data_IF_781398011356
#
_entry.id   IF_781398011356
#
_cell.length_a   1.000
_cell.length_b   1.000
_cell.length_c   1.000
_cell.angle_alpha   90.00
_cell.angle_beta   90.00
_cell.angle_gamma   90.00
#
_symmetry.space_group_name_H-M   'P 1'
#
loop_
_entity.id
_entity.type
_entity.pdbx_description
1 polymer ?
#
# COMPACT_ATOMS: atom_id res chain seq x y z
N UNK A 1 -7.21 -24.46 -7.10
CA UNK A 1 -6.17 -24.49 -6.38
C UNK A 1 -6.70 -23.23 -5.29
N UNK A 2 -7.26 -22.81 -5.02
CA UNK A 2 -7.28 -21.50 -4.40
C UNK A 2 -8.26 -22.37 -3.26
N UNK A 3 -9.43 -22.51 -3.85
CA UNK A 3 -10.32 -23.45 -2.76
C UNK A 3 -9.90 -24.95 -1.99
N UNK A 4 -8.41 -25.54 -2.43
CA UNK A 4 -7.95 -26.50 -1.99
C UNK A 4 -7.00 -25.41 -0.52
N UNK A 5 -5.89 -24.07 -1.42
CA UNK A 5 -5.50 -23.77 0.29
C UNK A 5 -6.70 -23.30 1.19
N UNK A 6 -7.62 -22.83 0.86
CA UNK A 6 -8.82 -22.26 1.87
C UNK A 6 -9.30 -23.21 2.62
N UNK A 7 -9.29 -25.00 2.56
CA UNK A 7 -10.12 -26.26 3.06
C UNK A 7 -9.08 -26.27 3.66
N UNK A 8 -7.67 -26.65 3.35
CA UNK A 8 -6.52 -26.82 4.28
C UNK A 8 -6.78 -26.06 5.53
N UNK A 9 -6.23 -24.71 5.31
CA UNK A 9 -6.19 -23.40 6.32
C UNK A 9 -7.21 -23.44 7.21
N UNK A 10 -8.91 -23.54 6.74
CA UNK A 10 -9.89 -23.58 7.58
C UNK A 10 -10.20 -24.97 8.28
N UNK A 11 -9.23 -26.13 8.06
CA UNK A 11 -9.31 -27.59 8.71
C UNK A 11 -8.29 -26.77 10.47
N UNK A 12 -7.57 -25.90 10.23
CA UNK A 12 -7.11 -25.38 11.89
C UNK A 12 -7.88 -24.47 12.76
N UNK A 13 -9.43 -24.47 12.25
CA UNK A 13 -10.53 -23.59 12.78
C UNK A 13 -9.81 -22.01 13.24
N UNK A 14 -9.91 -21.20 13.77
CA UNK A 14 -10.29 -19.99 14.15
C UNK A 14 -8.85 -19.09 13.55
N UNK A 15 -7.64 -20.06 13.72
CA UNK A 15 -6.39 -19.20 13.19
C UNK A 15 -6.21 -19.83 11.84
N UNK A 16 -7.07 -20.66 11.26
CA UNK A 16 -6.96 -20.94 9.65
C UNK A 16 -7.70 -20.14 9.09
N UNK A 17 -9.03 -19.74 9.67
CA UNK A 17 -9.39 -18.38 8.71
C UNK A 17 -8.18 -16.75 8.80
N UNK A 18 -8.19 -16.97 10.03
CA UNK A 18 -7.48 -15.88 9.85
C UNK A 18 -6.23 -15.26 9.10
N UNK A 19 -5.30 -16.19 9.16
CA UNK A 19 -4.26 -16.79 8.27
C UNK A 19 -4.91 -16.89 6.64
N UNK A 20 -5.64 -17.13 5.99
CA UNK A 20 -6.63 -17.03 5.21
C UNK A 20 -7.15 -15.59 4.94
N UNK A 21 -7.66 -14.97 5.66
CA UNK A 21 -8.02 -13.52 5.93
C UNK A 21 -6.33 -13.17 5.28
N UNK A 22 -5.40 -12.98 6.27
CA UNK A 22 -4.15 -12.33 5.79
C UNK A 22 -3.22 -12.46 4.53
N UNK A 23 -3.67 -13.87 4.31
CA UNK A 23 -3.29 -13.85 3.04
C UNK A 23 -4.04 -13.63 1.80
N UNK A 24 -5.58 -13.34 1.69
CA UNK A 24 -6.18 -12.34 1.38
C UNK A 24 -5.56 -11.17 0.88
N UNK A 25 -5.14 -10.17 2.39
CA UNK A 25 -5.12 -8.81 2.62
C UNK A 25 -3.72 -8.71 1.61
N UNK A 26 -2.55 -9.58 1.96
CA UNK A 26 -1.34 -9.74 1.17
C UNK A 26 -1.53 -9.64 -0.24
N UNK A 27 -2.44 -10.56 -0.76
CA UNK A 27 -2.49 -10.69 -1.99
C UNK A 27 -2.65 -9.76 -3.09
N UNK A 28 -3.57 -8.59 -2.26
CA UNK A 28 -4.26 -7.46 -2.43
C UNK A 28 -2.78 -5.99 -2.30
N UNK A 29 -2.63 -6.14 -0.84
CA UNK A 29 -1.60 -5.34 -0.69
C UNK A 29 -0.34 -5.53 -1.34
N UNK A 30 0.57 -6.33 -1.79
CA UNK A 30 1.91 -6.63 -2.21
C UNK A 30 2.01 -6.03 -3.39
N UNK A 31 1.40 -6.48 -4.64
CA UNK A 31 1.26 -5.74 -6.10
C UNK A 31 0.97 -4.13 -5.71
N UNK A 32 -0.20 -3.33 -4.42
CA UNK A 32 -0.22 -2.31 -4.66
C UNK A 32 1.05 -1.32 -4.38
N UNK A 33 1.72 -2.13 -3.28
CA UNK A 33 2.79 -1.54 -2.54
C UNK A 33 4.03 -1.74 -3.83
N UNK A 34 4.33 -2.32 -4.94
CA UNK A 34 5.04 -2.92 -5.63
C UNK A 34 5.14 -1.93 -7.10
N UNK A 35 3.81 -1.61 -7.00
CA UNK A 35 3.10 -1.05 -8.05
C UNK A 35 3.86 1.05 -8.16
N UNK A 36 3.38 1.29 -6.75
CA UNK A 36 3.87 2.48 -6.03
C UNK A 36 5.36 2.57 -6.30
N UNK A 37 6.17 1.87 -5.92
CA UNK A 37 7.55 1.84 -6.17
C UNK A 37 7.83 1.91 -7.36
N UNK A 38 7.51 1.37 -8.25
CA UNK A 38 7.69 1.56 -9.41
C UNK A 38 6.93 2.71 -10.07
N UNK A 39 6.08 3.14 -9.89
CA UNK A 39 5.57 5.05 -10.16
C UNK A 39 6.14 5.98 -10.18
N UNK A 40 6.78 5.65 -8.75
CA UNK A 40 7.85 6.91 -8.32
C UNK A 40 9.36 6.36 -9.48
N UNK A 41 9.20 5.52 -9.90
CA UNK A 41 10.25 5.67 -10.92
C UNK A 41 10.12 5.55 -11.88
N UNK A 42 9.70 5.72 -12.53
CA UNK A 42 8.10 6.06 -13.71
C UNK A 42 8.88 7.90 -13.75
N UNK A 43 8.04 8.71 -13.03
CA UNK A 43 8.21 9.82 -12.60
C UNK A 43 9.37 10.48 -13.04
N UNK A 44 10.38 10.02 -12.23
CA UNK A 44 11.47 10.24 -12.00
C UNK A 44 12.36 9.96 -13.86
N UNK A 45 12.10 9.24 -14.38
CA UNK A 45 12.01 8.67 -15.89
C UNK A 45 11.86 9.78 -16.49
N UNK A 46 10.02 9.97 -16.54
CA UNK A 46 9.84 10.81 -17.25
C UNK A 46 10.20 12.41 -17.46
N UNK A 47 10.50 12.86 -16.33
CA UNK A 47 10.56 14.04 -15.71
C UNK A 47 12.00 14.03 -16.23
N UNK A 48 13.11 12.97 -15.80
CA UNK A 48 14.39 13.17 -16.73
C UNK A 48 14.51 13.10 -18.27
N UNK A 49 13.90 12.29 -19.13
CA UNK A 49 13.69 12.56 -20.60
C UNK A 49 13.07 13.97 -21.35
N UNK A 50 12.17 14.56 -20.16
CA UNK A 50 11.33 15.93 -20.38
C UNK A 50 12.27 16.81 -20.74
N UNK A 51 13.36 16.96 -19.64
CA UNK A 51 14.21 17.85 -19.03
C UNK A 51 15.90 16.94 -20.06
N UNK A 52 16.03 16.42 -20.82
CA UNK A 52 16.78 16.13 -22.08
C UNK A 52 18.09 15.12 -20.98
N UNK A 53 17.33 14.64 -20.00
CA UNK A 53 18.71 14.14 -19.83
C UNK A 53 18.47 12.50 -18.82
N UNK A 54 19.42 12.13 -18.41
CA UNK A 54 19.11 10.61 -17.61
C UNK A 54 18.05 10.26 -16.42
N UNK A 55 17.29 9.30 -16.58
CA UNK A 55 17.19 9.99 -15.31
C UNK A 55 17.80 8.80 -14.16
N UNK A 56 17.29 8.15 -13.01
CA UNK A 56 17.96 7.09 -12.12
C UNK A 56 18.14 5.99 -13.09
N UNK A 57 19.38 5.38 -13.43
CA UNK A 57 20.19 3.93 -14.13
C UNK A 57 20.98 3.51 -13.47
N UNK A 58 21.78 4.35 -12.74
CA UNK A 58 22.81 3.53 -11.67
C UNK A 58 22.76 1.94 -11.32
N UNK A 59 21.88 1.92 -10.34
CA UNK A 59 21.87 0.74 -9.83
C UNK A 59 20.80 -0.27 -10.64
N UNK A 60 21.01 -1.71 -11.21
CA UNK A 60 19.78 -2.16 -11.94
C UNK A 60 20.40 -2.24 -13.50
N UNK A 61 21.40 -1.57 -13.81
CA UNK A 61 22.00 -1.21 -14.93
C UNK A 61 21.87 -2.09 -15.87
N UNK A 62 21.93 -3.87 -15.75
CA UNK A 62 21.69 -4.92 -16.43
C UNK A 62 20.38 -4.63 -17.41
N UNK A 63 19.39 -4.25 -17.43
CA UNK A 63 18.13 -3.18 -18.23
C UNK A 63 18.37 -2.47 -18.55
N UNK A 64 18.80 -1.56 -18.27
CA UNK A 64 19.12 -0.06 -18.17
C UNK A 64 18.05 0.65 -17.75
N UNK A 65 17.15 0.28 -17.11
CA UNK A 65 16.06 0.81 -16.58
C UNK A 65 15.90 1.01 -15.41
N UNK A 66 16.56 0.60 -14.43
CA UNK A 66 16.75 1.14 -13.10
C UNK A 66 16.21 0.85 -12.34
N UNK A 67 15.41 -0.25 -12.13
CA UNK A 67 14.38 -1.22 -11.69
C UNK A 67 14.66 -1.51 -9.98
N UNK A 68 15.80 -1.70 -9.95
CA UNK A 68 16.74 -2.25 -8.33
C UNK A 68 16.58 -0.62 -7.93
N UNK A 69 16.93 0.52 -8.18
CA UNK A 69 16.69 2.02 -7.80
C UNK A 69 15.81 1.89 -6.96
N UNK A 70 14.20 1.85 -7.55
CA UNK A 70 13.26 1.89 -6.87
C UNK A 70 13.01 1.02 -5.32
N UNK A 71 14.15 0.16 -5.30
CA UNK A 71 13.90 -1.13 -4.21
C UNK A 71 14.92 -0.34 -3.08
N UNK A 72 16.11 -0.01 -3.79
CA UNK A 72 17.11 0.63 -3.00
C UNK A 72 16.48 2.14 -2.33
N UNK A 73 15.76 2.46 -2.82
CA UNK A 73 14.98 4.14 -2.39
C UNK A 73 14.21 3.39 -0.68
N UNK A 74 13.29 2.45 -1.24
CA UNK A 74 12.19 2.11 -0.39
C UNK A 74 13.35 1.53 0.96
N UNK A 75 14.43 0.71 0.28
CA UNK A 75 15.56 0.46 1.86
C UNK A 75 15.80 1.62 2.40
N UNK A 76 16.57 2.52 2.04
CA UNK A 76 16.84 4.01 2.03
C UNK A 76 15.73 4.46 3.06
N UNK A 77 14.66 4.51 2.53
CA UNK A 77 13.81 5.54 3.24
C UNK A 77 13.50 4.57 4.62
N UNK A 78 13.46 3.07 4.43
CA UNK A 78 13.54 2.40 6.17
C UNK A 78 14.50 2.68 7.28
N UNK A 79 15.95 2.68 6.60
CA UNK A 79 16.77 2.89 7.70
C UNK A 79 17.75 4.28 7.60
N UNK A 80 16.68 4.95 7.41
CA UNK A 80 16.77 6.69 7.92
C UNK A 80 15.97 7.10 9.36
N UNK A 81 16.90 7.67 9.80
CA UNK A 81 16.23 8.11 11.00
C UNK A 81 15.12 9.27 11.02
N UNK A 82 14.54 8.86 11.68
CA UNK A 82 13.37 9.75 11.92
C UNK A 82 13.16 11.30 12.84
N UNK A 83 13.63 11.95 11.94
CA UNK A 83 13.80 13.28 12.53
C UNK A 83 12.26 14.41 13.10
N UNK A 84 12.05 14.38 14.56
CA UNK A 84 10.48 15.21 14.74
C UNK A 84 11.04 16.52 14.78
N UNK A 85 10.12 17.23 14.30
CA UNK A 85 10.26 19.20 14.86
C UNK A 85 10.33 19.22 16.09
N UNK A 86 11.34 20.12 16.70
CA UNK A 86 11.27 20.63 18.10
C UNK A 86 10.35 20.80 18.83
N UNK A 87 9.21 21.76 18.04
CA UNK A 87 7.82 22.10 18.81
C UNK A 87 6.22 21.73 18.21
N UNK A 88 6.88 20.42 17.56
CA UNK A 88 5.76 19.26 17.79
C UNK A 88 5.18 18.01 18.48
N UNK A 89 4.54 18.03 18.70
CA UNK A 89 4.00 16.76 19.96
C UNK A 89 4.08 15.22 19.23
N UNK A 90 5.73 14.90 19.84
CA UNK A 90 6.01 13.65 18.86
C UNK A 90 5.23 12.76 18.98
N UNK A 91 4.26 12.37 19.63
CA UNK A 91 3.42 11.37 19.49
C UNK A 91 2.33 11.34 18.34
N UNK A 92 1.45 12.38 18.26
CA UNK A 92 0.49 12.89 17.41
C UNK A 92 1.66 12.97 15.78
N UNK A 93 2.98 13.52 15.75
CA UNK A 93 3.56 13.23 14.58
C UNK A 93 3.73 12.25 13.89
N UNK A 94 4.18 11.31 14.75
CA UNK A 94 4.41 9.91 14.72
C UNK A 94 3.31 8.92 14.32
N UNK A 95 1.85 9.61 14.74
CA UNK A 95 0.83 8.73 14.28
C UNK A 95 -0.15 9.11 13.18
N UNK A 96 0.66 10.49 13.22
CA UNK A 96 -0.48 11.17 11.60
C UNK A 96 0.14 10.43 10.59
N UNK A 97 1.03 9.67 10.22
CA UNK A 97 1.54 9.05 9.00
C UNK A 97 0.51 7.54 8.59
N UNK A 98 0.31 6.84 9.61
CA UNK A 98 -0.99 5.68 9.98
C UNK A 98 -1.78 6.48 9.67
N UNK A 99 -2.87 7.19 10.61
CA UNK A 99 -3.93 7.73 10.21
C UNK A 99 -3.75 8.16 8.72
N UNK A 100 -3.37 8.38 8.06
CA UNK A 100 -3.02 8.60 6.67
C UNK A 100 -3.65 7.39 5.97
N UNK A 101 -2.03 6.69 5.77
CA UNK A 101 -2.09 5.38 5.18
C UNK A 101 -3.18 4.38 5.50
N UNK A 102 -2.90 4.01 6.40
CA UNK A 102 -4.18 2.42 7.27
C UNK A 102 -5.61 2.91 6.57
N UNK A 103 -6.29 3.97 6.20
CA UNK A 103 -7.87 4.46 5.36
C UNK A 103 -7.72 3.80 4.20
N UNK A 104 -6.43 4.82 3.69
CA UNK A 104 -6.22 4.39 2.54
C UNK A 104 -5.85 2.83 2.24
N UNK A 105 -5.16 2.01 2.75
CA UNK A 105 -5.18 0.37 2.53
C UNK A 105 -6.22 -0.12 2.77
N UNK A 106 -7.27 0.34 3.65
CA UNK A 106 -8.26 -0.16 3.85
C UNK A 106 -9.26 -0.06 2.52
N UNK A 107 -9.46 1.16 2.29
CA UNK A 107 -10.28 1.21 0.97
C UNK A 107 -10.12 0.87 -0.27
N UNK A 108 -9.26 0.02 -0.14
CA UNK A 108 -9.11 -1.15 -0.87
C UNK A 108 -9.80 -2.40 -0.65
N UNK A 109 -10.26 -2.53 0.59
CA UNK A 109 -11.04 -3.91 0.46
C UNK A 109 -12.71 -3.78 0.18
N UNK A 110 -12.64 -2.40 -0.23
CA UNK A 110 -14.47 -2.81 -0.57
C UNK A 110 -14.14 -2.50 -2.09
N UNK A 111 -13.41 -2.46 -2.96
CA UNK A 111 -12.60 -2.20 -4.45
C UNK A 111 -13.22 -4.29 -5.08
N UNK A 112 -14.21 -4.43 -5.25
CA UNK A 112 -14.48 -5.25 -6.22
C UNK A 112 -13.59 -5.67 -6.94
N UNK A 113 -12.32 -6.46 -7.45
CA UNK A 113 -11.28 -7.04 -7.90
C UNK A 113 -12.21 -8.04 -9.48
N UNK A 114 -12.91 -8.20 -9.31
CA UNK A 114 -13.47 -9.54 -10.45
C UNK A 114 -14.86 -10.02 -9.46
N UNK A 115 -15.55 -10.99 -10.72
CA UNK A 115 -16.80 -11.49 -10.32
C UNK A 115 -16.67 -13.00 -10.33
N UNK A 116 -16.60 -13.58 -9.39
CA UNK A 116 -16.80 -15.23 -9.77
C UNK A 116 -18.10 -15.74 -10.07
N UNK A 117 -18.69 -17.14 -10.07
CA UNK A 117 -20.07 -17.74 -10.28
C UNK A 117 -20.37 -17.46 -8.58
N UNK A 118 -19.93 -17.49 -7.57
CA UNK A 118 -20.17 -17.66 -6.16
C UNK A 118 -20.41 -15.67 -5.72
N UNK A 119 -19.84 -15.15 -7.02
CA UNK A 119 -20.15 -13.15 -6.15
C UNK A 119 -18.61 -12.67 -6.64
N UNK A 120 -19.18 -11.56 -5.96
CA UNK A 120 -17.92 -10.27 -6.39
C UNK A 120 -17.08 -10.75 -5.43
N UNK A 121 -15.66 -10.45 -6.09
CA UNK A 121 -14.27 -10.91 -5.27
C UNK A 121 -13.68 -9.79 -4.57
N UNK A 122 -14.11 -9.41 -2.90
CA UNK A 122 -13.88 -8.29 -2.86
C UNK A 122 -13.65 -9.29 -1.44
N UNK A 123 -12.74 -8.14 -0.53
CA UNK A 123 -12.34 -8.44 0.82
C UNK A 123 -12.94 -8.40 1.89
N UNK A 124 -14.27 -7.00 1.96
CA UNK A 124 -15.14 -6.63 2.85
C UNK A 124 -16.51 -6.50 1.58
N UNK A 125 -17.37 -7.37 2.07
CA UNK A 125 -18.90 -7.48 1.55
C UNK A 125 -19.73 -6.17 2.48
N UNK A 126 -19.18 -5.12 1.91
CA UNK A 126 -20.43 -4.31 2.80
C UNK A 126 -21.37 -4.05 2.17
N UNK A 127 -23.23 -3.54 2.45
CA UNK A 127 -24.02 -3.06 1.99
C UNK A 127 -23.74 -1.52 1.29
N UNK A 128 -23.63 -0.83 2.04
CA UNK A 128 -22.84 0.59 2.21
C UNK A 128 -21.53 0.67 1.70
N UNK A 129 -21.17 0.14 0.92
CA UNK A 129 -19.89 0.44 0.83
C UNK A 129 -19.43 1.53 0.39
N UNK A 130 -20.19 2.10 -0.66
CA UNK A 130 -19.64 3.58 -1.62
C UNK A 130 -19.83 4.85 0.33
N UNK A 131 -20.64 4.28 0.94
CA UNK A 131 -20.56 5.27 2.16
C UNK A 131 -18.89 4.83 2.82
N UNK A 132 -18.94 3.66 3.55
CA UNK A 132 -17.66 3.25 3.67
C UNK A 132 -16.03 3.73 2.96
N UNK A 133 -16.16 3.76 1.97
CA UNK A 133 -15.16 4.36 1.30
C UNK A 133 -14.73 5.38 1.43
N UNK A 134 -16.21 6.41 1.57
CA UNK A 134 -15.89 7.71 1.93
C UNK A 134 -15.67 8.40 3.10
N UNK A 135 -16.11 7.60 3.83
CA UNK A 135 -15.89 7.90 5.47
C UNK A 135 -14.26 7.13 5.68
N UNK A 136 -13.75 6.34 5.11
CA UNK A 136 -12.59 6.40 4.81
C UNK A 136 -11.35 6.95 4.62
N UNK A 137 -11.80 7.61 2.80
CA UNK A 137 -10.95 8.45 2.40
C UNK A 137 -10.95 9.57 3.06
N UNK A 138 -11.91 10.70 4.42
CA UNK A 138 -12.36 11.70 5.07
C UNK A 138 -11.39 11.18 5.95
N UNK A 139 -11.14 10.16 6.75
CA UNK A 139 -9.82 9.73 7.92
C UNK A 139 -8.73 10.21 7.27
N UNK A 140 -8.29 10.06 6.12
CA UNK A 140 -7.02 10.17 5.60
C UNK A 140 -6.46 11.60 5.48
N UNK A 141 -7.24 12.59 6.01
CA UNK A 141 -7.55 14.13 5.80
C UNK A 141 -6.82 14.29 7.29
N UNK A 142 -7.43 13.78 8.39
CA UNK A 142 -6.99 14.00 9.62
C UNK A 142 -5.48 13.45 10.66
N UNK A 143 -4.97 13.07 8.81
CA UNK A 143 -3.12 12.20 9.44
C UNK A 143 -2.53 13.51 8.85
N UNK A 144 -2.93 14.71 7.92
CA UNK A 144 -2.61 15.71 7.10
C UNK A 144 -2.42 16.62 8.52
N UNK A 145 -3.89 16.59 9.22
CA UNK A 145 -3.80 17.22 9.99
C UNK A 145 -3.01 17.84 11.13
N UNK A 146 -2.74 16.34 11.48
CA UNK A 146 -2.35 15.89 13.00
C UNK A 146 -0.51 15.84 12.71
N UNK A 147 -0.24 15.78 11.49
CA UNK A 147 1.04 16.10 11.08
C UNK A 147 1.56 17.42 10.86
N UNK A 148 0.89 18.54 10.87
CA UNK A 148 1.04 20.07 10.72
C UNK A 148 0.31 20.69 12.54
N UNK A 149 0.36 19.60 13.16
CA UNK A 149 -0.39 20.49 14.39
C UNK A 149 1.09 20.13 15.93
#
# INVERSE_FOLDING_TARGET
MIDFIREFLVQFGTLGTLLWMLLKILVVMMPLIISVAFYTLFERKIIGWMHVRQGPQYIGGVLGIGVIQAFADVFKMLFKELITPDKASPFLYRLAPLIALAPAFAAWALIPFGENDTGPLVLANINAGILMLLALTSMGVYGIILAGW
#
